data_IF_706721234359
#
_entry.id   IF_706721234359
#
_cell.length_a   1.000
_cell.length_b   1.000
_cell.length_c   1.000
_cell.angle_alpha   90.00
_cell.angle_beta   90.00
_cell.angle_gamma   90.00
#
_symmetry.space_group_name_H-M   'P 1'
#
loop_
_entity.id
_entity.type
_entity.pdbx_description
1 polymer ?
#
# COMPACT_ATOMS: atom_id res chain seq x y z
N UNK A 1 -44.85 28.51 9.15
CA UNK A 1 -43.87 29.02 7.58
C UNK A 1 -43.11 27.80 7.20
N UNK A 2 -43.60 27.11 6.14
CA UNK A 2 -42.96 26.16 5.52
C UNK A 2 -41.89 26.96 4.17
N UNK A 3 -40.78 26.13 4.68
CA UNK A 3 -39.40 26.09 3.70
C UNK A 3 -39.64 26.17 2.24
N UNK A 4 -39.77 26.57 1.21
CA UNK A 4 -39.76 26.46 0.13
C UNK A 4 -38.68 25.75 -0.41
N UNK A 5 -39.20 25.06 -1.93
CA UNK A 5 -38.69 24.02 -2.20
C UNK A 5 -36.88 24.47 -3.39
N UNK A 6 -36.97 25.28 -3.43
CA UNK A 6 -35.67 26.08 -3.03
C UNK A 6 -34.65 26.63 -2.29
N UNK A 7 -35.62 26.69 -1.04
CA UNK A 7 -34.43 27.03 0.35
C UNK A 7 -34.07 25.14 0.71
N UNK A 8 -35.15 24.49 0.61
CA UNK A 8 -34.01 23.16 0.78
C UNK A 8 -33.38 22.54 0.28
N UNK A 9 -33.56 22.90 -1.55
CA UNK A 9 -32.27 22.45 -2.02
C UNK A 9 -30.67 23.17 -2.31
N UNK A 10 -31.47 24.53 -1.49
CA UNK A 10 -29.95 25.78 -1.12
C UNK A 10 -29.61 24.96 0.28
N UNK A 11 -30.17 24.37 1.54
CA UNK A 11 -29.86 24.20 2.67
C UNK A 11 -29.11 22.57 2.39
N UNK A 12 -29.55 21.89 1.33
CA UNK A 12 -29.05 20.45 1.40
C UNK A 12 -27.75 20.65 0.53
N UNK A 13 -27.83 21.39 -0.44
CA UNK A 13 -26.54 21.66 -1.41
C UNK A 13 -25.33 22.50 0.03
N UNK A 14 -25.66 22.86 0.77
CA UNK A 14 -24.65 23.71 2.21
C UNK A 14 -24.10 22.29 2.66
N UNK A 15 -25.06 21.65 3.05
CA UNK A 15 -25.06 20.26 4.08
C UNK A 15 -24.11 19.97 3.01
N UNK A 16 -24.19 19.15 1.58
CA UNK A 16 -23.39 18.55 1.06
C UNK A 16 -21.60 19.10 0.79
N UNK A 17 -22.08 20.49 0.76
CA UNK A 17 -20.35 21.11 0.52
C UNK A 17 -19.86 21.29 1.56
N UNK A 18 -20.10 21.43 2.97
CA UNK A 18 -19.62 21.08 4.30
C UNK A 18 -19.22 19.86 4.63
N UNK A 19 -19.63 18.89 3.94
CA UNK A 19 -19.66 17.04 4.38
C UNK A 19 -18.14 17.06 3.20
N UNK A 20 -18.37 17.61 2.26
CA UNK A 20 -17.21 17.37 1.29
C UNK A 20 -16.05 18.44 2.01
N UNK A 21 -16.00 19.52 2.31
CA UNK A 21 -15.09 20.17 2.87
C UNK A 21 -14.49 19.25 4.38
N UNK A 22 -15.15 18.90 5.40
CA UNK A 22 -14.97 17.75 6.11
C UNK A 22 -14.29 16.66 5.36
N UNK A 23 -14.44 16.41 4.64
CA UNK A 23 -13.81 14.96 4.10
C UNK A 23 -12.56 15.25 3.35
N UNK A 24 -12.14 16.11 2.66
CA UNK A 24 -10.86 16.80 2.51
C UNK A 24 -10.35 17.26 3.64
N UNK A 25 -10.52 17.64 4.36
CA UNK A 25 -9.65 17.71 5.56
C UNK A 25 -8.98 16.81 6.30
N UNK A 26 -10.03 15.61 6.47
CA UNK A 26 -9.78 14.32 6.72
C UNK A 26 -8.39 13.67 6.15
N UNK A 27 -9.12 13.58 4.76
CA UNK A 27 -7.88 13.13 3.73
C UNK A 27 -6.81 13.90 3.92
N UNK A 28 -6.53 14.74 3.91
CA UNK A 28 -5.64 15.73 4.11
C UNK A 28 -4.79 15.65 5.02
N UNK A 29 -5.06 15.41 6.33
CA UNK A 29 -4.80 15.10 7.55
C UNK A 29 -4.02 13.69 7.19
N UNK A 30 -4.85 12.75 6.71
CA UNK A 30 -4.22 11.67 7.03
C UNK A 30 -2.81 11.89 5.95
N UNK A 31 -2.77 12.16 4.60
CA UNK A 31 -1.63 11.90 3.85
C UNK A 31 -0.71 12.96 4.65
N UNK A 32 -0.42 13.83 5.83
CA UNK A 32 -0.08 14.55 6.35
C UNK A 32 1.22 13.42 7.73
N UNK A 33 -0.04 12.52 7.89
CA UNK A 33 0.58 11.16 9.04
C UNK A 33 1.06 10.33 8.60
N UNK A 34 0.98 9.70 7.07
CA UNK A 34 1.38 9.13 6.23
C UNK A 34 3.18 9.54 6.00
N UNK A 35 3.05 10.53 5.52
CA UNK A 35 4.30 11.37 5.07
C UNK A 35 5.19 11.42 6.24
N UNK A 36 4.88 12.18 7.75
CA UNK A 36 5.48 12.06 9.26
C UNK A 36 5.67 10.42 9.73
N UNK A 37 4.57 9.22 9.21
CA UNK A 37 5.26 8.23 9.39
C UNK A 37 6.99 8.09 8.55
N UNK A 38 6.55 8.30 7.62
CA UNK A 38 7.84 7.55 6.45
C UNK A 38 8.65 8.31 6.77
N UNK A 39 8.85 9.75 7.00
CA UNK A 39 9.69 10.46 7.95
C UNK A 39 10.65 9.78 8.86
N UNK A 40 9.86 9.66 9.99
CA UNK A 40 10.14 9.34 10.67
C UNK A 40 10.97 7.85 11.01
N UNK A 41 9.98 6.90 10.18
CA UNK A 41 10.83 5.83 9.84
C UNK A 41 12.22 5.43 9.08
N UNK A 42 12.22 6.40 8.33
CA UNK A 42 13.66 6.31 7.53
C UNK A 42 14.93 6.87 8.20
N UNK A 43 14.13 8.23 9.67
CA UNK A 43 15.34 8.40 10.08
C UNK A 43 15.68 7.73 11.09
N UNK A 44 14.56 7.24 11.64
CA UNK A 44 14.98 5.97 13.01
C UNK A 44 15.51 4.40 12.72
N UNK A 45 15.01 4.57 11.55
CA UNK A 45 15.50 2.85 11.61
C UNK A 45 16.27 2.84 10.18
N UNK A 46 17.70 2.81 11.00
CA UNK A 46 19.20 2.90 9.94
C UNK A 46 19.26 1.52 9.08
N UNK A 47 18.67 0.62 9.22
CA UNK A 47 17.89 -0.31 8.63
C UNK A 47 17.21 -0.22 6.87
N UNK A 48 16.22 1.03 7.09
CA UNK A 48 15.63 1.49 6.21
C UNK A 48 15.98 1.90 5.24
N UNK A 49 15.87 1.65 3.96
CA UNK A 49 16.06 2.09 2.33
C UNK A 49 15.18 2.34 1.89
N UNK A 50 15.25 3.63 1.02
CA UNK A 50 14.11 4.47 0.42
C UNK A 50 14.82 4.45 -1.34
N UNK A 51 13.93 4.27 -1.99
CA UNK A 51 14.36 4.19 -3.50
C UNK A 51 14.02 5.67 -3.96
N UNK A 52 13.92 5.63 -5.06
CA UNK A 52 13.89 7.06 -5.60
C UNK A 52 12.12 7.40 -6.00
N UNK A 53 11.46 6.45 -5.29
CA UNK A 53 9.88 6.77 -6.17
C UNK A 53 9.51 6.78 -4.43
N UNK A 54 10.28 6.78 -3.72
CA UNK A 54 9.85 6.96 -2.06
C UNK A 54 9.47 5.62 -1.65
N UNK A 55 9.29 4.50 -2.09
CA UNK A 55 8.97 3.41 -1.55
C UNK A 55 10.27 3.13 -0.60
N UNK A 56 9.77 2.93 0.54
CA UNK A 56 10.71 2.64 2.13
C UNK A 56 11.14 0.85 1.74
N UNK A 57 12.15 0.45 2.18
CA UNK A 57 12.24 -1.08 2.91
C UNK A 57 13.35 -1.19 3.10
N UNK A 58 12.93 -2.55 4.32
CA UNK A 58 14.25 -3.45 5.26
C UNK A 58 14.37 -4.78 4.93
N UNK A 59 15.31 -5.20 5.06
CA UNK A 59 15.51 -6.42 4.50
C UNK A 59 15.53 -7.61 5.67
N UNK A 60 14.73 -8.46 6.06
CA UNK A 60 14.20 -9.18 7.21
C UNK A 60 15.72 -10.45 7.30
N UNK A 61 15.44 -10.69 5.49
CA UNK A 61 16.21 -11.99 5.20
C UNK A 61 16.45 -11.74 4.13
N UNK A 62 18.17 -12.37 3.00
CA UNK A 62 18.63 -12.09 1.84
C UNK A 62 18.37 -13.75 1.47
N UNK A 63 17.59 -13.66 0.53
CA UNK A 63 17.82 -15.06 -0.10
C UNK A 63 18.81 -15.10 -1.39
N UNK A 64 19.36 -16.36 -1.54
CA UNK A 64 20.24 -16.82 -2.86
C UNK A 64 19.50 -17.18 -4.09
N UNK A 65 18.43 -16.83 -4.24
CA UNK A 65 17.84 -17.34 -5.57
C UNK A 65 17.82 -15.93 -6.45
N UNK A 66 16.95 -16.01 -7.51
CA UNK A 66 16.80 -15.43 -9.15
C UNK A 66 16.25 -14.42 -8.50
N UNK A 67 16.05 -13.34 -8.74
CA UNK A 67 14.78 -11.57 -9.09
C UNK A 67 14.43 -11.91 -10.00
N UNK A 68 12.83 -11.07 -10.14
CA UNK A 68 12.11 -10.99 -10.88
C UNK A 68 12.86 -9.79 -12.38
N UNK A 69 12.58 -10.75 -13.21
CA UNK A 69 13.46 -9.55 -14.65
C UNK A 69 12.63 -8.45 -14.82
N UNK A 70 11.37 -8.48 -14.70
CA UNK A 70 10.57 -7.66 -14.96
C UNK A 70 9.37 -7.57 -14.91
N UNK A 71 8.36 -6.95 -14.46
CA UNK A 71 6.76 -6.64 -14.29
C UNK A 71 5.83 -7.55 -15.26
N UNK A 72 6.42 -8.16 -16.24
CA UNK A 72 5.64 -8.97 -16.75
C UNK A 72 5.98 -10.23 -16.06
N UNK A 73 6.95 -10.59 -15.03
CA UNK A 73 6.86 -12.08 -14.35
C UNK A 73 6.26 -12.27 -13.02
N UNK A 74 5.57 -13.55 -13.20
CA UNK A 74 5.25 -14.44 -12.22
C UNK A 74 5.32 -14.59 -10.98
N UNK A 75 5.38 -14.34 -9.77
CA UNK A 75 5.67 -14.79 -8.27
C UNK A 75 4.92 -15.28 -7.90
N UNK A 76 5.21 -16.57 -6.47
CA UNK A 76 4.68 -16.76 -5.79
C UNK A 76 5.08 -16.08 -4.30
N UNK A 77 4.31 -15.43 -3.37
CA UNK A 77 4.59 -14.73 -2.29
C UNK A 77 3.95 -15.28 -1.08
N UNK A 78 4.37 -15.37 -0.15
CA UNK A 78 3.23 -14.66 1.19
C UNK A 78 3.61 -13.54 2.07
N UNK A 79 2.69 -13.27 2.44
CA UNK A 79 2.84 -11.78 2.74
C UNK A 79 1.33 -11.63 3.57
N UNK A 80 1.71 -10.46 4.53
CA UNK A 80 0.95 -9.65 5.74
C UNK A 80 0.93 -8.13 5.38
N UNK A 81 -0.16 -7.64 5.45
CA UNK A 81 -0.71 -6.51 4.69
C UNK A 81 -0.87 -5.56 6.09
N UNK A 82 -0.41 -4.83 6.96
CA UNK A 82 -0.89 -4.31 7.94
C UNK A 82 -1.61 -2.36 7.91
N UNK A 83 -1.74 -1.86 8.35
CA UNK A 83 -1.58 0.05 8.58
C UNK A 83 -0.97 0.02 10.07
N UNK A 84 -0.64 1.63 9.85
CA UNK A 84 0.26 2.10 10.73
C UNK A 84 0.07 1.61 12.66
N UNK A 85 -1.33 1.55 12.52
CA UNK A 85 -1.72 1.37 13.65
C UNK A 85 -1.40 -0.29 14.02
N UNK A 86 -1.44 -1.15 13.24
CA UNK A 86 -0.84 -2.38 13.84
C UNK A 86 -2.21 -3.19 12.95
N UNK A 87 -3.16 -2.99 12.56
CA UNK A 87 -4.21 -3.36 11.74
C UNK A 87 -4.09 -4.19 11.07
N UNK A 88 -4.37 -6.16 10.78
CA UNK A 88 -4.00 -6.53 9.87
C UNK A 88 -5.22 -6.24 8.79
N UNK A 89 -4.72 -6.13 7.33
CA UNK A 89 -5.82 -5.75 6.39
C UNK A 89 -5.74 -7.06 5.28
N UNK A 90 -5.02 -7.94 5.26
CA UNK A 90 -4.89 -8.80 4.17
C UNK A 90 -3.80 -9.67 4.75
N UNK A 91 -3.47 -11.21 4.63
CA UNK A 91 -2.45 -11.74 4.95
C UNK A 91 -2.91 -12.99 4.19
N UNK A 92 -1.87 -13.59 3.42
CA UNK A 92 -1.76 -15.19 2.70
C UNK A 92 -1.50 -16.57 3.64
N UNK A 93 -1.04 -15.86 4.78
CA UNK A 93 -0.90 -17.32 5.72
C UNK A 93 -2.53 -16.94 6.53
N UNK A 94 -3.06 -16.24 6.76
CA UNK A 94 -4.86 -16.65 7.15
C UNK A 94 -5.39 -17.36 6.32
N UNK A 95 -5.43 -17.26 4.65
CA UNK A 95 -5.72 -17.55 3.86
C UNK A 95 -5.55 -19.35 3.40
N UNK A 96 -4.03 -19.41 4.25
CA UNK A 96 -3.72 -20.39 3.95
C UNK A 96 -3.21 -21.37 2.80
N UNK A 97 -2.56 -20.54 2.09
CA UNK A 97 -1.83 -20.43 0.52
C UNK A 97 -1.39 -19.32 0.63
N UNK A 98 -0.03 -19.83 -0.22
CA UNK A 98 0.46 -18.02 -1.02
C UNK A 98 -0.02 -17.68 -1.93
N UNK A 99 0.55 -16.43 -2.38
CA UNK A 99 -0.48 -15.66 -3.59
C UNK A 99 0.34 -15.95 -4.52
N UNK A 100 0.12 -16.22 -5.77
CA UNK A 100 0.50 -15.86 -7.17
C UNK A 100 0.04 -15.03 -7.92
N UNK A 101 0.72 -14.15 -8.35
CA UNK A 101 0.82 -13.07 -9.08
C UNK A 101 1.21 -12.60 -10.21
N UNK A 102 1.08 -11.59 -11.41
CA UNK A 102 2.23 -11.11 -11.87
C UNK A 102 2.58 -9.54 -11.05
N UNK A 103 3.38 -9.34 -11.43
CA UNK A 103 4.09 -8.02 -10.87
C UNK A 103 3.49 -6.30 -11.74
N UNK A 104 2.63 -6.83 -13.07
CA UNK A 104 2.23 -5.73 -13.28
C UNK A 104 0.88 -5.44 -12.80
N UNK A 105 -0.15 -5.83 -11.89
CA UNK A 105 -0.92 -6.13 -11.72
C UNK A 105 -1.18 -5.85 -10.18
N UNK A 106 -0.42 -5.73 -9.70
CA UNK A 106 -0.51 -5.31 -8.21
C UNK A 106 -0.76 -3.69 -8.29
N UNK A 107 -0.35 -3.49 -6.28
CA UNK A 107 -0.22 -1.98 -6.13
C UNK A 107 1.25 -1.67 -6.49
N UNK A 108 1.74 -0.03 -7.01
CA UNK A 108 2.60 -0.11 -7.27
C UNK A 108 3.84 -0.32 -6.78
N UNK A 109 3.55 -0.28 -5.34
CA UNK A 109 4.81 -0.42 -4.36
C UNK A 109 5.27 -2.09 -4.56
N UNK A 110 4.20 -2.81 -4.72
CA UNK A 110 4.38 -4.26 -4.95
C UNK A 110 5.01 -4.45 -5.89
N UNK A 111 4.61 -3.79 -7.36
CA UNK A 111 5.71 -3.58 -9.01
C UNK A 111 6.91 -3.25 -8.54
N UNK A 112 7.54 -2.37 -7.63
CA UNK A 112 8.83 -2.21 -7.95
C UNK A 112 9.47 -2.87 -6.67
N UNK A 113 9.28 -3.02 -5.57
CA UNK A 113 9.72 -3.62 -4.20
C UNK A 113 9.61 -5.13 -4.27
N UNK A 114 9.19 -5.82 -5.18
CA UNK A 114 9.54 -7.33 -5.59
C UNK A 114 10.16 -7.20 -6.28
N UNK A 115 10.58 -6.88 -7.38
CA UNK A 115 11.83 -6.79 -8.22
C UNK A 115 12.92 -6.57 -7.27
N UNK A 116 13.25 -5.96 -6.27
CA UNK A 116 14.51 -5.67 -5.28
C UNK A 116 14.72 -7.29 -4.67
N UNK A 117 13.86 -8.05 -4.85
CA UNK A 117 13.56 -9.09 -3.68
C UNK A 117 14.38 -10.37 -4.95
N UNK A 118 15.14 -11.53 -4.08
CA UNK A 118 15.68 -13.07 -4.21
C UNK A 118 15.09 -13.71 -3.98
N UNK A 119 14.66 -15.47 -4.69
CA UNK A 119 13.70 -16.30 -3.74
C UNK A 119 14.54 -16.48 -2.79
N UNK A 120 13.86 -16.87 -1.83
CA UNK A 120 14.16 -17.04 -0.33
C UNK A 120 14.23 -15.65 0.43
N UNK A 121 14.32 -14.59 0.02
CA UNK A 121 13.98 -13.10 0.59
C UNK A 121 12.88 -12.95 1.79
N UNK A 122 12.96 -12.14 2.70
CA UNK A 122 11.93 -11.76 2.94
C UNK A 122 11.96 -10.24 3.58
N UNK A 123 11.50 -9.07 2.85
CA UNK A 123 11.45 -8.20 2.94
C UNK A 123 10.29 -7.27 4.05
N UNK A 124 10.55 -6.19 4.60
CA UNK A 124 9.37 -5.48 4.91
C UNK A 124 9.23 -4.08 3.86
N UNK A 125 7.60 -3.99 3.60
CA UNK A 125 8.00 -2.89 2.64
C UNK A 125 7.39 -1.55 3.55
N UNK A 126 7.20 -0.61 3.27
CA UNK A 126 7.15 0.99 3.52
C UNK A 126 6.48 1.36 2.52
N UNK A 127 4.56 1.44 2.34
CA UNK A 127 4.76 1.72 0.91
C UNK A 127 3.74 3.34 0.81
N UNK A 128 3.46 4.37 0.41
CA UNK A 128 3.35 5.45 0.78
C UNK A 128 2.04 5.72 -0.19
N UNK A 129 0.95 6.12 0.60
CA UNK A 129 -0.49 6.19 -0.43
C UNK A 129 -0.10 5.94 -2.17
N UNK A 130 0.32 7.07 -2.52
CA UNK A 130 0.56 7.22 -3.86
C UNK A 130 1.01 6.05 -4.52
N UNK A 131 1.57 5.22 -4.16
CA UNK A 131 2.40 3.76 -4.66
C UNK A 131 1.59 2.65 -4.21
N UNK A 132 0.18 2.54 -3.51
CA UNK A 132 -0.72 2.11 -2.87
C UNK A 132 -2.38 2.93 -3.43
N UNK A 133 -3.04 2.77 -2.75
CA UNK A 133 -4.42 3.22 -3.22
C UNK A 133 -4.29 4.74 -3.64
N UNK A 134 -3.57 5.21 -2.66
CA UNK A 134 -4.08 7.02 -2.81
C UNK A 134 -5.36 7.17 -1.94
N UNK A 135 -5.83 8.49 -2.36
CA UNK A 135 -7.15 9.02 -1.71
C UNK A 135 -8.19 8.22 -1.88
N UNK A 136 -8.12 6.80 -2.28
CA UNK A 136 -9.09 6.21 -2.74
C UNK A 136 -9.67 5.05 -1.43
N UNK A 137 -10.51 5.18 -0.28
CA UNK A 137 -11.03 4.13 0.08
C UNK A 137 -11.06 2.28 -0.47
N UNK A 138 -10.23 1.09 -0.10
CA UNK A 138 -10.59 0.49 -0.37
C UNK A 138 -10.69 -1.03 0.75
N UNK A 139 -12.17 -1.12 0.73
CA UNK A 139 -12.21 -2.17 1.67
C UNK A 139 -11.57 -1.65 3.40
N UNK A 140 -11.23 -2.12 3.89
CA UNK A 140 -11.02 -1.80 5.08
C UNK A 140 -9.75 -0.54 5.16
N UNK A 141 -9.07 -0.03 4.48
CA UNK A 141 -8.20 0.45 4.00
C UNK A 141 -8.61 2.39 3.61
N UNK A 142 -8.12 2.81 4.81
CA UNK A 142 -8.78 4.80 4.62
C UNK A 142 -7.71 5.12 3.27
N UNK A 143 -8.35 6.01 3.05
CA UNK A 143 -7.63 7.34 2.42
C UNK A 143 -6.57 7.84 2.68
N UNK A 144 -5.68 7.51 2.44
CA UNK A 144 -3.66 7.94 2.37
C UNK A 144 -3.89 7.22 3.37
N UNK A 145 -3.67 6.04 3.55
CA UNK A 145 -3.24 5.12 4.34
C UNK A 145 -1.50 4.42 3.70
N UNK A 146 -0.48 4.86 4.70
CA UNK A 146 0.79 3.80 4.49
C UNK A 146 0.37 2.54 4.82
N UNK A 147 1.04 1.50 3.94
CA UNK A 147 0.64 0.04 3.83
C UNK A 147 1.93 -0.59 4.08
N UNK A 148 2.29 -1.08 5.36
CA UNK A 148 3.53 -1.74 5.56
C UNK A 148 3.18 -3.47 5.21
N UNK A 149 3.96 -3.84 4.45
CA UNK A 149 3.76 -5.50 4.23
C UNK A 149 4.87 -5.85 4.42
N UNK A 150 5.17 -7.25 4.70
CA UNK A 150 5.70 -8.21 5.63
C UNK A 150 5.74 -9.43 3.97
N UNK A 151 6.62 -9.19 3.11
CA UNK A 151 6.51 -10.02 1.96
C UNK A 151 8.11 -11.42 1.77
N UNK A 152 7.45 -12.28 1.66
CA UNK A 152 8.13 -13.18 1.63
C UNK A 152 8.16 -14.09 0.19
N UNK A 153 9.17 -14.13 -0.91
CA UNK A 153 8.98 -14.39 -2.53
C UNK A 153 9.83 -15.83 -2.04
N UNK A 154 9.28 -16.73 -2.46
CA UNK A 154 9.03 -17.79 -2.46
C UNK A 154 9.42 -18.52 -3.43
N UNK A 155 9.12 -17.67 -5.15
CA UNK A 155 9.47 -18.08 -6.45
C UNK A 155 8.89 -16.98 -7.59
N UNK A 156 10.32 -17.22 -8.59
CA UNK A 156 9.92 -16.57 -9.35
C UNK A 156 9.21 -17.07 -10.98
N UNK A 157 8.80 -17.32 -11.44
CA UNK A 157 8.41 -18.22 -13.07
C UNK A 157 8.77 -16.96 -13.63
N UNK A 158 9.61 -17.74 -14.93
CA UNK A 158 10.13 -16.95 -16.01
C UNK A 158 8.80 -16.94 -17.22
N UNK A 159 8.78 -15.76 -17.66
CA UNK A 159 7.39 -16.10 -18.46
C UNK A 159 7.80 -16.22 -19.98
N UNK A 160 8.78 -17.44 -19.74
CA UNK A 160 9.01 -18.49 -21.15
C UNK A 160 9.19 -19.69 -20.84
N UNK A 161 8.53 -20.11 -19.63
CA UNK A 161 8.09 -21.38 -18.96
C UNK A 161 6.30 -21.59 -19.30
N UNK A 162 5.80 -22.36 -20.12
CA UNK A 162 4.93 -22.61 -19.69
C UNK A 162 4.58 -23.95 -19.48
#
# INVERSE_FOLDING_TARGET
HLLTMLDRKALFKTVQNKMRQRQQVVVQESLVKAENFLKKNKAEGPEVIETNSGLQYRIIKEGAGKSPASSMDQVRVHYEGKLIDGTIFDSSYEKGEPYVTRLNVVIKGWTEGIQLMKEGSEYEFFIHPRLAYGERRNNNIPPNSVLIFKVELQKVFDKNIK
#
